data_IF_879500007322
#
_entry.id   IF_879500007322
#
_cell.length_a   1.000
_cell.length_b   1.000
_cell.length_c   1.000
_cell.angle_alpha   90.00
_cell.angle_beta   90.00
_cell.angle_gamma   90.00
#
_symmetry.space_group_name_H-M   'P 1'
#
loop_
_entity.id
_entity.type
_entity.pdbx_description
1 polymer ?
#
# COMPACT_ATOMS: atom_id res chain seq x y z
N UNK A 1 1.08 -5.70 -7.34
CA UNK A 1 2.18 -5.03 -6.01
C UNK A 1 2.17 -3.70 -6.42
N UNK A 2 2.83 -3.63 -7.63
CA UNK A 2 2.76 -2.12 -7.99
C UNK A 2 1.36 -1.33 -8.20
N UNK A 3 0.67 -1.92 -9.34
CA UNK A 3 -0.47 -1.51 -9.31
C UNK A 3 -1.32 -0.93 -8.29
N UNK A 4 -0.95 -1.27 -6.89
CA UNK A 4 -1.41 -0.67 -5.28
C UNK A 4 -0.66 0.10 -5.17
N UNK A 5 0.75 0.15 -5.33
CA UNK A 5 1.64 1.00 -4.80
C UNK A 5 1.65 2.60 -6.01
N UNK A 6 1.28 2.47 -6.44
CA UNK A 6 1.01 3.31 -7.74
C UNK A 6 -0.29 4.29 -6.94
N UNK A 7 -1.54 3.09 -7.07
CA UNK A 7 -2.56 3.90 -6.15
C UNK A 7 -2.88 4.78 -4.86
N UNK A 8 -2.28 4.03 -4.42
CA UNK A 8 -1.73 4.08 -2.89
C UNK A 8 -0.66 5.57 -2.84
N UNK A 9 0.25 5.80 -3.76
CA UNK A 9 0.87 7.28 -4.22
C UNK A 9 0.06 8.28 -4.57
N UNK A 10 -0.75 7.61 -5.35
CA UNK A 10 -1.91 9.10 -6.16
C UNK A 10 -2.78 9.26 -4.92
N UNK A 11 -3.13 8.92 -3.92
CA UNK A 11 -4.03 8.83 -3.07
C UNK A 11 -3.24 9.58 -1.87
N UNK A 12 -2.16 9.63 -1.57
CA UNK A 12 -1.17 10.33 -0.57
C UNK A 12 -0.90 11.22 -1.16
N UNK A 13 -0.74 12.00 -2.29
CA UNK A 13 -0.62 12.88 -3.24
C UNK A 13 -2.18 13.86 -3.75
N UNK A 14 -2.89 13.33 -3.02
CA UNK A 14 -4.39 13.94 -3.50
C UNK A 14 -4.34 13.81 -5.20
N UNK A 15 -4.00 13.41 -6.03
CA UNK A 15 -3.41 13.02 -7.47
C UNK A 15 -2.49 13.89 -8.05
N UNK A 16 -1.76 15.03 -7.05
CA UNK A 16 -0.67 16.03 -7.43
C UNK A 16 0.45 14.94 -7.15
N UNK A 17 1.05 14.35 -8.43
CA UNK A 17 2.36 13.45 -8.85
C UNK A 17 2.93 14.21 -9.63
N UNK A 18 4.44 14.39 -8.77
CA UNK A 18 5.35 14.13 -9.84
C UNK A 18 6.10 13.68 -10.52
N UNK A 19 6.16 12.31 -10.01
CA UNK A 19 7.11 10.67 -10.33
C UNK A 19 6.17 9.86 -9.45
N UNK A 20 5.97 8.46 -10.17
CA UNK A 20 5.22 7.15 -9.67
C UNK A 20 5.37 6.30 -10.14
N UNK A 21 6.65 5.67 -10.30
CA UNK A 21 7.02 5.18 -10.98
C UNK A 21 6.92 3.43 -9.90
N UNK A 22 7.37 2.26 -10.65
CA UNK A 22 7.39 1.21 -9.53
C UNK A 22 7.48 -0.31 -10.80
N UNK A 23 9.14 -0.71 -10.44
CA UNK A 23 8.93 -1.36 -11.58
C UNK A 23 9.30 -2.75 -10.95
N UNK A 24 8.69 -3.95 -11.87
CA UNK A 24 8.57 -5.39 -11.13
C UNK A 24 9.10 -5.98 -11.14
N UNK A 25 10.57 -6.17 -11.92
CA UNK A 25 11.44 -6.94 -12.13
C UNK A 25 12.50 -6.96 -10.74
N UNK A 26 12.94 -5.27 -10.77
CA UNK A 26 13.73 -4.72 -9.41
C UNK A 26 12.99 -4.70 -8.28
N UNK A 27 11.46 -4.79 -8.26
CA UNK A 27 10.91 -3.79 -7.13
C UNK A 27 11.10 -2.73 -6.90
N UNK A 28 12.09 -1.96 -7.66
CA UNK A 28 12.23 -0.13 -7.33
C UNK A 28 10.96 0.34 -7.52
N UNK A 29 10.44 1.42 -6.71
CA UNK A 29 9.75 2.44 -6.83
C UNK A 29 9.90 3.87 -6.34
N UNK A 30 9.39 4.45 -7.21
CA UNK A 30 9.07 6.30 -6.35
C UNK A 30 8.22 6.42 -6.79
N UNK A 31 7.80 7.36 -5.94
CA UNK A 31 6.56 8.38 -5.31
C UNK A 31 6.97 9.50 -5.03
N UNK A 32 6.65 10.20 -5.38
CA UNK A 32 6.70 12.42 -5.38
C UNK A 32 5.43 13.26 -5.79
N UNK A 33 5.17 13.61 -4.54
CA UNK A 33 4.23 14.29 -4.91
C UNK A 33 4.35 15.67 -5.20
N UNK A 34 3.77 16.43 -6.26
CA UNK A 34 3.84 17.85 -7.10
C UNK A 34 3.52 19.21 -5.86
N UNK A 35 2.94 18.67 -5.01
CA UNK A 35 2.33 20.16 -3.89
C UNK A 35 4.07 20.39 -3.23
N UNK A 36 4.81 19.24 -2.90
CA UNK A 36 5.85 19.75 -2.39
C UNK A 36 7.65 19.21 -2.88
N UNK A 37 7.23 18.71 -4.04
CA UNK A 37 8.29 17.60 -4.56
C UNK A 37 8.49 16.31 -3.22
N UNK A 38 7.73 16.33 -2.09
CA UNK A 38 8.17 15.36 -1.37
C UNK A 38 7.65 14.11 -1.47
N UNK A 39 8.62 12.67 -0.85
CA UNK A 39 8.20 11.39 -1.25
C UNK A 39 7.40 11.22 0.15
N UNK A 40 5.98 10.79 -0.04
CA UNK A 40 4.78 10.42 1.34
C UNK A 40 5.57 9.21 2.13
N UNK A 41 5.56 8.99 3.33
CA UNK A 41 6.28 7.75 4.22
C UNK A 41 5.33 6.52 3.69
N UNK A 42 5.42 6.34 2.39
CA UNK A 42 5.06 4.71 2.18
C UNK A 42 4.95 3.55 3.11
N UNK A 43 6.18 3.30 3.76
CA UNK A 43 6.22 2.48 4.61
C UNK A 43 5.35 2.32 5.48
N UNK A 44 4.81 3.45 6.01
CA UNK A 44 3.47 3.35 7.00
C UNK A 44 2.20 2.65 6.83
N UNK A 45 1.80 2.88 5.37
CA UNK A 45 1.08 2.43 4.61
C UNK A 45 0.91 0.71 3.94
N UNK A 46 -0.27 0.47 4.52
CA UNK A 46 -0.77 -0.94 3.78
C UNK A 46 -1.05 -0.91 2.22
N UNK A 47 -0.81 -1.69 1.45
CA UNK A 47 -0.95 -1.73 0.07
C UNK A 47 0.62 -1.01 -0.60
N UNK A 48 1.22 -0.83 -0.28
CA UNK A 48 2.46 -0.69 -0.74
C UNK A 48 3.91 -1.23 -0.52
N UNK A 49 4.50 -1.41 -1.61
CA UNK A 49 5.53 -1.90 -1.94
C UNK A 49 6.56 -2.16 -0.98
N UNK A 50 7.10 -1.20 0.24
CA UNK A 50 7.93 -1.86 1.03
C UNK A 50 6.69 -2.89 2.35
N UNK A 51 5.52 -2.49 2.59
CA UNK A 51 4.60 -3.48 3.23
C UNK A 51 4.25 -4.54 2.61
N UNK A 52 4.44 -4.69 1.14
CA UNK A 52 4.57 -5.98 0.59
C UNK A 52 5.86 -6.79 0.69
N UNK A 53 6.83 -6.19 0.51
CA UNK A 53 8.15 -7.01 0.74
C UNK A 53 8.51 -7.64 2.31
N UNK A 54 7.69 -6.55 2.88
CA UNK A 54 7.75 -6.49 4.18
C UNK A 54 7.18 -8.58 5.02
N UNK A 55 5.87 -8.08 4.41
CA UNK A 55 4.78 -9.42 4.69
C UNK A 55 5.34 -10.45 3.36
N UNK A 56 5.96 -10.57 2.58
CA UNK A 56 6.83 -11.52 2.25
C UNK A 56 7.52 -11.73 2.90
N UNK A 57 8.58 -11.66 3.45
CA UNK A 57 9.58 -11.80 4.19
C UNK A 57 9.27 -12.30 5.64
N UNK A 58 8.06 -11.71 6.65
CA UNK A 58 7.27 -12.38 7.34
C UNK A 58 6.68 -13.86 6.61
N UNK A 59 6.28 -14.13 5.80
CA UNK A 59 5.74 -15.46 5.01
C UNK A 59 6.73 -16.53 4.67
N UNK A 60 8.26 -15.47 4.64
CA UNK A 60 9.64 -16.54 4.16
C UNK A 60 10.01 -17.21 5.90
N UNK A 61 9.85 -16.19 6.84
CA UNK A 61 10.56 -16.22 8.25
C UNK A 61 9.70 -17.34 9.62
N UNK A 62 8.32 -17.32 8.95
CA UNK A 62 7.14 -18.36 9.19
C UNK A 62 7.52 -20.33 8.62
N UNK A 63 7.38 -20.01 7.49
CA UNK A 63 8.06 -21.25 6.24
C UNK A 63 8.92 -21.87 6.87
N UNK A 64 10.20 -21.01 7.21
CA UNK A 64 11.35 -21.29 7.94
C UNK A 64 11.49 -21.68 9.00
N UNK A 65 10.40 -21.34 9.78
CA UNK A 65 10.41 -21.46 11.23
C UNK A 65 9.50 -22.76 11.91
N UNK A 66 9.21 -23.99 10.98
CA UNK A 66 8.25 -25.12 10.86
C UNK A 66 8.66 -25.31 11.87
N UNK A 67 7.75 -25.75 13.03
CA UNK A 67 7.96 -26.49 14.29
C UNK A 67 9.05 -25.73 15.41
N UNK A 68 9.13 -24.95 15.29
CA UNK A 68 9.82 -23.64 16.23
C UNK A 68 8.78 -22.70 16.50
N UNK A 69 8.49 -22.62 18.08
CA UNK A 69 7.42 -21.88 17.92
C UNK A 69 8.22 -20.48 18.70
N UNK A 70 9.54 -20.29 19.17
CA UNK A 70 10.18 -19.27 19.49
C UNK A 70 10.67 -18.65 18.49
N UNK A 71 10.81 -19.07 17.32
CA UNK A 71 11.33 -19.01 16.01
C UNK A 71 10.08 -17.97 14.86
N UNK A 72 9.09 -18.24 15.40
CA UNK A 72 7.72 -18.16 15.07
C UNK A 72 7.33 -16.75 15.75
N UNK A 73 7.70 -16.98 16.62
CA UNK A 73 7.42 -15.47 17.84
C UNK A 73 8.30 -14.31 17.64
N UNK A 74 9.52 -14.80 17.14
CA UNK A 74 10.60 -13.60 16.67
C UNK A 74 9.97 -13.15 14.73
N UNK A 75 9.94 -13.49 14.04
CA UNK A 75 9.19 -13.43 12.66
C UNK A 75 7.97 -12.48 13.29
N UNK A 76 6.88 -12.77 13.96
CA UNK A 76 5.84 -12.24 14.30
C UNK A 76 6.23 -10.65 14.55
N UNK A 77 7.15 -10.96 15.81
CA UNK A 77 7.59 -9.81 16.51
C UNK A 77 8.35 -8.64 15.70
N UNK A 78 8.76 -8.82 14.21
CA UNK A 78 9.89 -8.30 13.50
C UNK A 78 8.85 -7.75 12.59
N UNK A 79 7.60 -8.45 12.26
CA UNK A 79 6.72 -8.22 11.01
C UNK A 79 6.36 -7.17 11.93
N UNK A 80 5.88 -7.17 12.80
CA UNK A 80 4.55 -6.29 14.34
C UNK A 80 5.75 -4.74 14.03
N UNK A 81 6.63 -4.84 14.21
CA UNK A 81 7.89 -3.76 14.58
C UNK A 81 8.45 -2.96 13.21
N UNK A 82 8.22 -3.78 12.21
CA UNK A 82 8.85 -3.38 10.68
C UNK A 82 7.87 -3.25 9.54
N UNK A 83 6.81 -3.58 9.56
CA UNK A 83 5.93 -3.86 8.83
C UNK A 83 4.64 -2.81 8.77
N UNK A 84 4.49 -1.62 7.49
CA UNK A 84 3.24 -0.78 7.25
C UNK A 84 2.06 -1.27 7.63
N UNK A 85 1.24 -0.76 9.02
CA UNK A 85 0.03 -1.24 9.08
C UNK A 85 -0.79 -0.13 8.80
N UNK A 86 -0.76 1.31 8.62
CA UNK A 86 -1.78 1.96 8.28
C UNK A 86 -2.08 1.62 7.02
N UNK A 87 -3.84 1.87 7.39
CA UNK A 87 -4.41 1.87 6.13
C UNK A 87 -4.42 3.13 5.07
N UNK A 88 -4.27 3.08 3.81
CA UNK A 88 -4.16 4.53 2.81
C UNK A 88 -5.90 4.91 2.99
N UNK A 89 -5.74 6.06 2.55
CA UNK A 89 -7.28 7.05 3.05
C UNK A 89 -8.36 6.57 2.17
N UNK A 90 -8.30 6.07 1.20
CA UNK A 90 -9.42 5.51 0.54
C UNK A 90 -10.53 4.27 1.05
N UNK A 91 -9.52 3.47 1.98
CA UNK A 91 -10.22 2.35 2.11
C UNK A 91 -10.97 2.87 3.61
N UNK A 92 -10.53 4.09 4.01
CA UNK A 92 -11.42 4.84 5.14
C UNK A 92 -12.78 5.67 4.57
N UNK A 93 -13.13 6.09 3.46
CA UNK A 93 -14.19 5.86 2.89
C UNK A 93 -15.07 5.33 2.93
N UNK A 94 -14.73 4.31 1.66
CA UNK A 94 -15.48 3.87 1.85
C UNK A 94 -16.22 3.00 2.92
N UNK A 95 -15.45 2.36 4.52
CA UNK A 95 -15.73 2.10 5.39
C UNK A 95 -17.20 2.67 6.00
N UNK A 96 -16.92 4.55 5.76
CA UNK A 96 -18.05 5.62 6.35
C UNK A 96 -18.85 5.38 5.42
N UNK A 97 -18.99 5.05 4.19
CA UNK A 97 -19.83 5.75 3.14
C UNK A 97 -21.23 3.96 3.78
N UNK A 98 -22.65 4.90 4.11
CA UNK A 98 -23.18 4.20 4.45
C UNK A 98 -23.69 3.46 3.02
N UNK A 99 -24.38 2.03 3.19
CA UNK A 99 -24.11 0.96 2.07
C UNK A 99 -26.00 1.41 1.54
N UNK A 100 -26.61 2.43 1.41
CA UNK A 100 -27.24 3.07 0.71
C UNK A 100 -27.32 3.13 -0.66
N UNK A 101 -25.88 4.01 -0.69
CA UNK A 101 -25.71 4.30 -1.97
C UNK A 101 -24.65 3.90 -2.63
N UNK A 102 -24.91 2.73 -2.92
CA UNK A 102 -24.21 1.88 -3.84
C UNK A 102 -24.36 2.26 -5.11
N UNK A 103 -25.45 3.28 -5.77
CA UNK A 103 -25.62 2.77 -7.36
C UNK A 103 -25.44 4.26 -7.74
N UNK A 104 -24.87 5.56 -7.20
CA UNK A 104 -24.08 6.55 -8.07
C UNK A 104 -22.67 6.25 -8.70
N UNK A 105 -21.66 5.56 -8.19
CA UNK A 105 -20.28 5.63 -8.15
C UNK A 105 -20.43 4.63 -9.68
N UNK A 106 -20.83 4.65 -10.58
CA UNK A 106 -20.97 3.90 -11.92
C UNK A 106 -21.39 5.02 -12.92
N UNK A 107 -21.14 6.48 -13.17
CA UNK A 107 -20.83 7.07 -14.02
C UNK A 107 -19.90 6.82 -14.97
N UNK A 108 -19.96 6.43 -16.06
CA UNK A 108 -18.89 6.68 -16.84
C UNK A 108 -18.66 7.58 -17.33
N UNK A 109 -16.67 7.88 -17.43
CA UNK A 109 -16.03 8.48 -17.94
C UNK A 109 -16.40 8.64 -19.36
N UNK A 110 -17.32 9.50 -20.13
CA UNK A 110 -17.28 9.82 -21.46
C UNK A 110 -17.28 10.98 -21.45
N UNK A 111 -16.30 11.04 -23.18
CA UNK A 111 -15.55 11.92 -23.91
C UNK A 111 -15.38 12.98 -23.09
N UNK A 112 -14.36 13.65 -23.53
CA UNK A 112 -13.60 14.10 -24.60
C UNK A 112 -14.78 15.30 -25.26
N UNK A 113 -14.44 16.92 -25.17
CA UNK A 113 -14.03 17.41 -26.06
C UNK A 113 -13.93 18.88 -25.49
#
# INVERSE_FOLDING_TARGET
WCSSQKSTCGLLCSGGLQSNDCDTATLAFDCTCLSNGSSPGLQYYTNTMPTFICEHIFGDCVAASVGDASAQAACVAYEKENCGNSTPPLLLLLLLLPRRNLLLVLLPFEAAQ
#
